data_IF_231239219474
#
_entry.id   IF_231239219474
#
_cell.length_a   1.000
_cell.length_b   1.000
_cell.length_c   1.000
_cell.angle_alpha   90.00
_cell.angle_beta   90.00
_cell.angle_gamma   90.00
#
_symmetry.space_group_name_H-M   'P 1'
#
loop_
_entity.id
_entity.type
_entity.pdbx_description
1 polymer ?
#
# COMPACT_ATOMS: atom_id res chain seq x y z
N UNK A 1 6.20 -13.31 -19.69
CA UNK A 1 4.90 -13.31 -19.28
C UNK A 1 4.18 -12.65 -20.64
N UNK A 2 3.31 -13.02 -21.40
CA UNK A 2 2.31 -11.82 -22.33
C UNK A 2 1.88 -10.73 -22.16
N UNK A 3 2.07 -9.78 -22.73
CA UNK A 3 2.08 -8.72 -22.56
C UNK A 3 0.59 -7.70 -22.52
N UNK A 4 -0.48 -9.33 -23.01
CA UNK A 4 -1.72 -9.07 -22.38
C UNK A 4 -2.00 -9.20 -20.83
N UNK A 5 -1.53 -10.00 -20.53
CA UNK A 5 -0.98 -10.66 -18.88
C UNK A 5 -1.07 -9.59 -18.37
N UNK A 6 -0.01 -9.26 -18.52
CA UNK A 6 0.96 -7.82 -17.83
C UNK A 6 -0.22 -6.49 -17.99
N UNK A 7 -1.17 -6.36 -19.33
CA UNK A 7 -2.09 -5.29 -18.81
C UNK A 7 -3.12 -6.01 -17.95
N UNK A 8 -3.69 -7.05 -17.89
CA UNK A 8 -4.66 -7.55 -17.15
C UNK A 8 -4.59 -7.10 -15.96
N UNK A 9 -3.25 -7.46 -15.34
CA UNK A 9 -2.88 -7.65 -13.85
C UNK A 9 -2.41 -5.79 -13.64
N UNK A 10 -2.07 -4.98 -14.06
CA UNK A 10 -2.22 -3.91 -14.34
C UNK A 10 -3.82 -3.56 -14.40
N UNK A 11 -4.50 -3.23 -14.78
CA UNK A 11 -5.72 -2.71 -14.83
C UNK A 11 -6.43 -2.88 -14.03
N UNK A 12 -6.21 -4.29 -13.41
CA UNK A 12 -6.91 -5.35 -12.41
C UNK A 12 -6.42 -4.64 -11.13
N UNK A 13 -5.06 -4.07 -10.74
CA UNK A 13 -4.23 -3.27 -9.90
C UNK A 13 -4.73 -1.55 -9.88
N UNK A 14 -4.78 -0.85 -10.80
CA UNK A 14 -4.40 0.59 -11.16
C UNK A 14 -6.17 0.70 -11.58
N UNK A 15 -7.21 0.30 -12.10
CA UNK A 15 -8.41 0.82 -12.49
C UNK A 15 -9.22 1.83 -11.61
N UNK A 16 -9.18 1.35 -10.45
CA UNK A 16 -10.25 1.92 -9.33
C UNK A 16 -9.33 2.17 -8.24
N UNK A 17 -7.90 2.56 -8.32
CA UNK A 17 -7.51 2.13 -6.79
C UNK A 17 -8.05 3.90 -5.61
N UNK A 18 -8.12 3.46 -4.71
CA UNK A 18 -8.49 4.48 -3.81
C UNK A 18 -7.04 4.65 -2.77
N UNK A 19 -7.17 5.00 -2.07
CA UNK A 19 -6.17 5.54 -0.92
C UNK A 19 -6.51 5.18 0.34
N UNK A 20 -6.10 4.56 1.23
CA UNK A 20 -7.02 4.23 2.31
C UNK A 20 -5.84 4.93 3.77
N UNK A 21 -6.27 5.11 5.15
CA UNK A 21 -5.38 5.37 5.67
C UNK A 21 -5.66 4.35 7.03
N UNK A 22 -4.34 3.99 7.57
CA UNK A 22 -4.54 3.14 8.80
C UNK A 22 -3.34 3.36 10.31
N UNK A 23 -3.88 4.59 10.97
CA UNK A 23 -3.01 4.75 12.19
C UNK A 23 -2.94 3.71 12.95
N UNK A 24 -1.55 3.64 13.87
CA UNK A 24 -1.26 2.71 14.62
C UNK A 24 0.03 3.35 15.49
N UNK A 25 0.69 2.83 16.25
CA UNK A 25 1.74 2.97 17.11
C UNK A 25 2.85 1.85 17.10
N UNK A 26 3.69 1.66 16.67
CA UNK A 26 4.64 0.20 16.19
C UNK A 26 6.06 1.00 16.77
N UNK A 27 6.55 -0.12 17.80
CA UNK A 27 8.02 0.06 17.86
C UNK A 27 8.83 0.47 16.62
N UNK A 28 10.24 1.33 16.71
CA UNK A 28 11.28 1.19 15.98
C UNK A 28 11.58 0.35 15.50
N UNK A 29 11.70 -0.73 16.21
CA UNK A 29 12.24 -2.63 15.77
C UNK A 29 11.22 -2.76 14.64
N UNK A 30 9.73 -2.79 14.86
CA UNK A 30 8.77 -3.58 13.96
C UNK A 30 8.90 -2.26 12.65
N UNK A 31 8.98 -1.19 12.68
CA UNK A 31 8.71 -0.14 11.46
C UNK A 31 10.18 -0.32 10.51
N UNK A 32 11.69 -0.89 11.44
CA UNK A 32 12.70 -1.09 10.59
C UNK A 32 12.11 -2.12 9.51
N UNK A 33 11.57 -3.59 9.57
CA UNK A 33 11.34 -4.63 8.98
C UNK A 33 10.82 -4.36 7.91
N UNK A 34 10.31 -3.00 7.82
CA UNK A 34 9.36 -2.90 6.24
C UNK A 34 10.64 -1.99 5.38
N UNK A 35 10.53 -2.41 4.18
CA UNK A 35 11.84 -2.67 3.14
C UNK A 35 11.01 -1.48 2.00
N UNK A 36 11.25 -0.84 1.12
CA UNK A 36 10.92 -0.71 -0.12
C UNK A 36 11.07 -1.56 -1.22
N UNK A 37 10.34 -1.63 -1.91
CA UNK A 37 10.12 -2.49 -2.85
C UNK A 37 9.45 -4.59 -2.40
N UNK A 38 9.55 -4.88 -1.05
CA UNK A 38 9.35 -5.73 -0.45
C UNK A 38 7.89 -6.16 -0.66
N UNK A 39 7.64 -7.41 -0.99
CA UNK A 39 6.40 -7.99 -0.92
C UNK A 39 5.93 -8.38 0.56
N UNK A 40 4.86 -8.05 1.20
CA UNK A 40 4.45 -8.30 2.55
C UNK A 40 2.97 -9.14 2.12
N UNK A 41 2.57 -10.29 2.91
CA UNK A 41 1.01 -10.58 3.32
C UNK A 41 0.70 -10.54 4.41
N UNK A 42 -0.82 -9.82 4.65
CA UNK A 42 -1.67 -9.61 5.69
C UNK A 42 -2.46 -11.73 5.69
N UNK A 43 -2.49 -12.17 7.13
CA UNK A 43 -2.85 -13.30 7.26
C UNK A 43 -4.67 -12.51 7.36
N UNK A 44 -5.01 -11.90 8.35
CA UNK A 44 -6.14 -11.51 8.80
C UNK A 44 -6.76 -10.23 8.01
N UNK A 45 -7.59 -9.80 8.03
CA UNK A 45 -8.62 -9.01 7.50
C UNK A 45 -8.11 -7.71 7.77
N UNK A 46 -7.85 -6.66 6.42
CA UNK A 46 -7.02 -5.05 7.12
C UNK A 46 -8.58 -4.37 7.12
N UNK A 47 -8.63 -3.87 8.47
CA UNK A 47 -9.58 -2.58 8.88
C UNK A 47 -8.50 -1.14 8.31
N UNK A 48 -9.52 -0.92 7.72
CA UNK A 48 -9.17 0.56 7.44
C UNK A 48 -10.03 1.78 6.90
N UNK A 49 -9.38 3.32 6.79
CA UNK A 49 -10.57 4.17 6.51
C UNK A 49 -10.56 4.91 5.34
N UNK A 50 -11.42 5.37 4.52
CA UNK A 50 -11.02 6.06 3.51
C UNK A 50 -11.15 7.65 3.45
N UNK A 51 -11.31 7.78 4.99
CA UNK A 51 -11.20 9.32 5.45
C UNK A 51 -9.94 9.70 5.99
N UNK A 52 -8.78 10.85 5.25
CA UNK A 52 -7.81 11.29 5.96
C UNK A 52 -7.08 12.37 6.29
N UNK A 53 -7.13 12.46 7.78
CA UNK A 53 -6.46 13.26 8.57
C UNK A 53 -5.21 13.54 8.68
N UNK A 54 -4.92 14.28 9.93
CA UNK A 54 -3.70 14.25 10.93
C UNK A 54 -3.49 12.51 10.91
N UNK A 55 -1.67 12.51 11.44
CA UNK A 55 -2.09 11.41 11.53
C UNK A 55 -1.66 11.05 12.95
N UNK A 56 -2.29 9.94 13.53
CA UNK A 56 -2.21 9.62 15.27
C UNK A 56 -1.53 8.63 15.22
N UNK A 57 -0.82 8.62 16.66
CA UNK A 57 0.47 7.48 16.81
C UNK A 57 1.91 7.77 15.97
N UNK A 58 2.67 7.29 16.07
CA UNK A 58 3.77 7.07 15.22
C UNK A 58 3.78 6.71 13.74
N UNK A 59 2.98 5.72 13.38
CA UNK A 59 3.00 5.32 12.24
C UNK A 59 1.53 5.80 11.29
N UNK A 60 1.58 5.59 10.35
CA UNK A 60 0.45 5.46 9.16
C UNK A 60 0.96 4.51 8.12
N UNK A 61 0.17 3.45 8.25
CA UNK A 61 -0.19 3.01 6.71
C UNK A 61 -0.95 3.38 5.68
N UNK A 62 -0.34 4.09 4.56
CA UNK A 62 -1.15 4.55 3.29
C UNK A 62 -1.05 3.54 2.61
N UNK A 63 -2.59 2.65 2.09
CA UNK A 63 -2.74 1.25 1.32
C UNK A 63 -3.62 2.12 0.28
N UNK A 64 -2.72 2.02 -1.38
CA UNK A 64 -3.58 1.89 -2.17
C UNK A 64 -4.05 0.99 -2.70
N UNK A 65 -5.35 0.60 -3.11
CA UNK A 65 -6.12 -0.93 -4.01
C UNK A 65 -7.29 -0.35 -4.23
N UNK A 66 -7.88 -0.88 -5.31
CA UNK A 66 -9.29 -1.70 -6.11
C UNK A 66 -9.68 -2.22 -5.40
N UNK A 67 -9.35 -3.31 -4.49
CA UNK A 67 -10.56 -4.20 -4.18
C UNK A 67 -11.26 -4.11 -2.91
N UNK A 68 -10.84 -2.70 -1.64
CA UNK A 68 -10.97 -2.55 -0.57
C UNK A 68 -13.08 -2.20 -0.75
N UNK A 69 -13.63 -2.96 0.25
CA UNK A 69 -15.22 -3.23 0.46
C UNK A 69 -15.44 -1.95 1.80
N UNK A 70 -16.58 -0.98 0.90
CA UNK A 70 -16.60 -0.39 2.08
C UNK A 70 -18.14 -1.02 2.78
N UNK A 71 -17.65 -0.93 4.19
CA UNK A 71 -19.12 -1.28 5.00
C UNK A 71 -20.11 -0.18 5.36
N UNK A 72 -19.73 1.06 5.00
CA UNK A 72 -20.95 1.45 5.42
C UNK A 72 -22.00 0.99 4.27
N UNK A 73 -21.91 0.55 3.43
CA UNK A 73 -23.11 -0.68 2.78
C UNK A 73 -24.02 -1.50 3.22
N UNK A 74 -23.02 -2.12 4.41
CA UNK A 74 -23.72 -3.06 5.54
C UNK A 74 -23.81 -2.73 6.80
N UNK A 75 -23.15 -1.33 7.53
CA UNK A 75 -23.19 -1.34 8.60
C UNK A 75 -23.47 0.76 8.19
N UNK A 76 -24.67 1.21 8.57
CA UNK A 76 -24.48 2.59 8.24
C UNK A 76 -23.53 3.23 9.25
N UNK A 77 -23.46 2.72 11.00
CA UNK A 77 -22.48 3.39 11.68
C UNK A 77 -20.94 3.42 11.01
N UNK A 78 -20.45 2.25 10.46
CA UNK A 78 -19.25 2.63 9.54
C UNK A 78 -18.96 3.74 8.76
N UNK A 79 -19.87 4.00 8.22
CA UNK A 79 -19.96 5.82 7.63
C UNK A 79 -19.46 6.58 8.46
N UNK A 80 -19.31 7.00 9.69
CA UNK A 80 -18.66 7.83 10.43
C UNK A 80 -16.90 7.69 10.83
N UNK A 81 -16.54 6.38 10.63
CA UNK A 81 -15.27 6.05 10.59
C UNK A 81 -14.80 6.12 8.85
N UNK A 82 -15.44 6.13 7.95
CA UNK A 82 -15.12 5.50 6.86
C UNK A 82 -14.74 4.16 6.59
N UNK A 83 -15.33 3.46 7.36
CA UNK A 83 -14.79 1.87 7.60
C UNK A 83 -14.82 1.05 6.12
N UNK A 84 -13.25 0.65 5.49
CA UNK A 84 -13.50 -0.14 4.50
C UNK A 84 -12.50 -1.25 5.43
N UNK A 85 -12.65 -2.60 4.66
CA UNK A 85 -12.08 -3.89 4.40
C UNK A 85 -11.49 -4.11 3.63
N UNK A 86 -10.06 -4.63 3.48
CA UNK A 86 -9.63 -5.53 2.51
C UNK A 86 -9.85 -7.11 2.91
N UNK A 87 -10.23 -7.85 2.37
CA UNK A 87 -10.01 -9.65 2.64
C UNK A 87 -8.79 -10.30 3.25
N UNK A 88 -8.78 -10.88 3.92
CA UNK A 88 -7.65 -12.12 4.22
C UNK A 88 -6.89 -12.55 3.29
N UNK A 89 -5.77 -12.94 3.37
CA UNK A 89 -4.66 -13.51 2.96
C UNK A 89 -4.10 -12.30 1.94
N UNK A 90 -4.37 -11.47 1.63
CA UNK A 90 -4.41 -9.90 0.95
C UNK A 90 -2.54 -9.98 0.79
N UNK A 91 -1.88 -9.67 -0.34
CA UNK A 91 -0.53 -9.26 -0.92
C UNK A 91 -0.36 -7.78 -0.97
N UNK A 92 0.84 -7.01 -0.44
CA UNK A 92 1.24 -5.60 -0.85
C UNK A 92 2.49 -5.59 -1.14
N UNK A 93 3.03 -4.79 -2.14
CA UNK A 93 3.75 -4.09 -2.11
C UNK A 93 4.45 -2.85 -1.50
N UNK A 94 5.28 -2.78 -0.64
CA UNK A 94 5.95 -1.91 0.24
C UNK A 94 6.65 -0.66 -0.97
N UNK A 95 5.94 0.60 -1.19
CA UNK A 95 5.92 1.32 -2.78
C UNK A 95 7.26 2.27 -2.42
N UNK A 96 6.61 3.22 -1.10
CA UNK A 96 7.93 3.98 0.06
C UNK A 96 7.51 3.83 1.23
N UNK A 97 8.51 4.22 1.97
CA UNK A 97 8.45 4.70 3.55
C UNK A 97 9.48 6.00 3.38
N UNK A 98 8.16 6.84 4.28
CA UNK A 98 8.77 8.23 4.78
C UNK A 98 8.64 8.35 6.38
N UNK A 99 9.53 9.41 6.64
CA UNK A 99 9.52 9.97 8.18
C UNK A 99 9.78 11.64 7.98
N UNK A 100 8.66 12.13 9.33
CA UNK A 100 8.94 13.57 9.15
C UNK A 100 8.61 13.36 10.90
N UNK A 101 10.15 13.90 11.36
CA UNK A 101 10.64 13.60 13.24
C UNK A 101 9.88 11.79 13.46
N UNK A 102 9.21 12.10 14.48
CA UNK A 102 8.75 10.84 14.95
C UNK A 102 7.65 9.77 14.06
N UNK A 103 6.77 10.94 13.11
CA UNK A 103 6.00 10.00 12.13
C UNK A 103 6.40 9.22 11.19
N UNK A 104 5.70 8.40 10.89
CA UNK A 104 6.30 7.56 9.74
C UNK A 104 5.28 7.21 9.13
N UNK A 105 5.36 7.74 7.11
CA UNK A 105 3.89 6.70 6.63
C UNK A 105 4.57 5.61 5.80
N UNK A 106 4.37 4.52 5.92
CA UNK A 106 4.77 3.17 5.10
C UNK A 106 3.12 3.37 3.89
N UNK A 107 3.75 3.48 2.99
CA UNK A 107 2.94 3.39 1.39
C UNK A 107 2.95 1.59 1.60
N UNK A 108 1.50 1.37 0.94
CA UNK A 108 1.34 -0.38 0.47
C UNK A 108 0.67 0.15 -0.92
N UNK A 109 0.92 -0.74 -1.55
CA UNK A 109 -0.04 -0.68 -2.78
C UNK A 109 -0.67 -2.78 -2.84
N UNK A 110 -1.61 -2.88 -2.89
CA UNK A 110 -2.67 -4.06 -2.29
C UNK A 110 -2.13 -4.28 -3.97
N UNK A 111 -1.58 -5.75 -3.72
CA UNK A 111 -1.70 -6.54 -5.47
C UNK A 111 -2.10 -7.58 -5.59
N UNK A 112 -2.87 -8.35 -6.64
CA UNK A 112 -3.23 -9.27 -6.70
C UNK A 112 -2.25 -10.87 -6.40
N UNK A 113 -2.46 -11.78 -5.88
CA UNK A 113 -1.77 -13.27 -5.44
C UNK A 113 -0.86 -13.96 -6.56
N UNK A 114 -1.87 -13.75 -7.62
CA UNK A 114 -1.23 -14.40 -8.76
C UNK A 114 0.11 -12.94 -9.91
N UNK A 115 0.39 -12.04 -8.69
CA UNK A 115 1.14 -11.20 -9.93
C UNK A 115 2.75 -11.18 -8.73
N UNK A 116 2.74 -11.38 -7.94
CA UNK A 116 3.89 -11.58 -7.24
C UNK A 116 5.08 -11.32 -8.35
N UNK A 117 5.58 -12.65 -9.27
CA UNK A 117 6.88 -12.02 -9.73
C UNK A 117 6.74 -11.22 -10.76
N UNK A 118 5.65 -10.38 -11.08
CA UNK A 118 5.84 -9.24 -11.75
C UNK A 118 6.06 -8.03 -10.92
N UNK A 119 5.47 -7.95 -10.06
CA UNK A 119 5.19 -6.72 -8.99
C UNK A 119 6.80 -6.93 -8.30
N UNK A 120 7.73 -7.50 -7.77
CA UNK A 120 8.35 -8.41 -7.04
C UNK A 120 10.25 -8.15 -8.08
N UNK A 121 9.59 -8.10 -9.43
CA UNK A 121 10.41 -7.73 -11.21
C UNK A 121 10.50 -6.87 -11.57
N UNK A 122 9.46 -5.39 -10.95
CA UNK A 122 8.89 -4.99 -12.01
C UNK A 122 8.52 -3.64 -11.19
N UNK A 123 9.06 -2.52 -11.37
CA UNK A 123 8.42 -1.16 -11.77
C UNK A 123 8.00 -0.45 -12.38
N UNK A 124 6.62 0.27 -12.53
CA UNK A 124 5.78 0.97 -13.09
C UNK A 124 5.84 2.67 -13.25
N UNK A 125 5.45 3.39 -13.81
CA UNK A 125 5.41 4.62 -14.15
C UNK A 125 4.67 4.93 -12.75
N UNK A 126 3.24 4.13 -13.35
CA UNK A 126 2.20 4.43 -12.54
C UNK A 126 2.36 4.13 -11.28
N UNK A 127 3.32 3.38 -10.49
CA UNK A 127 3.69 3.69 -9.05
C UNK A 127 4.70 4.24 -8.45
N UNK A 128 5.31 5.07 -9.53
CA UNK A 128 6.38 6.45 -9.31
C UNK A 128 5.19 7.51 -9.25
N UNK A 129 3.90 7.14 -10.01
CA UNK A 129 3.19 8.61 -10.38
C UNK A 129 2.32 8.69 -9.07
N UNK A 130 1.64 7.47 -7.87
CA UNK A 130 1.32 7.46 -6.81
C UNK A 130 2.07 7.47 -5.99
N UNK A 131 3.31 7.12 -5.91
CA UNK A 131 4.14 7.32 -4.66
C UNK A 131 4.30 8.86 -4.65
N UNK A 132 4.61 9.91 -5.26
CA UNK A 132 5.02 11.01 -5.65
C UNK A 132 3.68 11.91 -5.19
N UNK A 133 2.92 11.26 -5.41
CA UNK A 133 1.50 12.33 -4.70
C UNK A 133 1.29 11.41 -3.31
N UNK A 134 1.61 10.83 -3.12
CA UNK A 134 1.70 9.77 -1.38
C UNK A 134 2.56 10.76 -0.96
N UNK A 135 3.81 10.88 -1.44
CA UNK A 135 4.42 11.61 -0.93
C UNK A 135 3.97 13.42 -0.60
N UNK A 136 3.65 13.82 -1.19
CA UNK A 136 2.83 15.04 -0.89
C UNK A 136 1.84 15.53 0.07
N UNK A 137 0.55 14.38 -0.37
CA UNK A 137 -0.18 13.86 0.83
C UNK A 137 0.31 14.42 1.83
N UNK A 138 1.27 13.10 2.53
CA UNK A 138 1.70 13.15 3.73
C UNK A 138 2.53 14.31 4.29
N UNK A 139 3.25 14.97 3.58
CA UNK A 139 3.44 16.68 4.05
C UNK A 139 2.48 17.35 4.23
N UNK A 140 1.37 17.53 3.50
CA UNK A 140 0.19 18.26 4.22
C UNK A 140 -0.20 17.85 4.73
N UNK A 141 -0.53 16.47 5.53
CA UNK A 141 -1.57 15.89 6.07
C UNK A 141 -0.82 15.82 7.69
N UNK A 142 0.42 15.31 7.66
CA UNK A 142 1.14 14.56 8.86
C UNK A 142 0.22 15.33 10.06
N UNK A 143 0.30 16.93 10.34
CA UNK A 143 0.11 17.58 11.01
C UNK A 143 -1.73 18.39 11.22
N UNK A 144 -2.18 17.93 10.15
CA UNK A 144 -3.45 18.58 9.93
C UNK A 144 -4.59 18.12 11.03
N UNK A 145 -5.69 18.43 11.53
CA UNK A 145 -6.19 18.14 12.92
C UNK A 145 -6.91 16.32 12.65
N UNK A 146 -6.44 15.89 13.65
CA UNK A 146 -6.95 14.20 14.19
C UNK A 146 -8.68 14.23 13.62
N UNK A 147 -9.21 12.93 13.29
CA UNK A 147 -10.39 12.94 12.87
C UNK A 147 -10.92 12.14 14.23
N UNK A 148 -11.76 13.07 14.88
CA UNK A 148 -12.33 12.35 16.28
C UNK A 148 -12.92 10.88 16.36
N UNK A 149 -13.56 11.11 15.24
CA UNK A 149 -13.83 8.62 15.18
C UNK A 149 -12.94 7.96 14.78
N UNK A 150 -11.84 8.25 14.43
CA UNK A 150 -10.72 7.44 13.87
C UNK A 150 -10.19 7.47 15.08
N UNK A 151 -10.03 8.26 16.55
CA UNK A 151 -9.62 8.09 17.85
C UNK A 151 -10.00 7.43 18.87
N UNK A 152 -11.08 6.97 18.35
CA UNK A 152 -11.56 6.37 19.46
C UNK A 152 -11.20 4.70 19.95
N UNK A 153 -10.91 4.13 21.17
CA UNK A 153 -10.20 2.93 21.75
C UNK A 153 -10.63 1.70 20.73
N UNK A 154 -12.03 1.71 20.18
CA UNK A 154 -12.63 0.69 19.61
C UNK A 154 -11.94 0.59 18.39
N UNK A 155 -11.57 2.05 17.35
CA UNK A 155 -10.69 2.00 16.15
C UNK A 155 -9.49 1.76 16.11
N UNK A 156 -8.73 2.32 17.55
CA UNK A 156 -7.21 1.99 17.24
C UNK A 156 -7.10 0.40 17.95
N UNK A 157 -7.85 -0.08 18.49
CA UNK A 157 -7.89 -1.79 18.98
C UNK A 157 -8.11 -2.23 17.31
N UNK A 158 -9.00 -1.91 16.62
CA UNK A 158 -8.90 -2.28 15.35
C UNK A 158 -7.47 -2.59 14.01
N UNK A 159 -7.18 -1.42 14.49
CA UNK A 159 -5.96 -1.04 13.65
C UNK A 159 -4.46 -1.47 14.54
N UNK A 160 -4.47 -1.72 16.00
CA UNK A 160 -3.16 -1.73 16.40
C UNK A 160 -2.03 -2.72 16.08
N UNK A 161 -2.50 -3.75 15.26
CA UNK A 161 -1.72 -4.75 14.89
C UNK A 161 -0.73 -4.03 13.85
N UNK A 162 0.31 -4.89 13.33
CA UNK A 162 1.59 -4.25 12.13
C UNK A 162 0.98 -4.98 10.97
N UNK A 163 0.94 -4.41 9.83
CA UNK A 163 0.36 -5.21 8.59
C UNK A 163 1.93 -6.46 8.23
N UNK A 164 1.14 -7.38 7.74
CA UNK A 164 2.34 -8.71 7.14
C UNK A 164 2.98 -9.08 7.96
N UNK A 165 3.28 -8.83 9.20
CA UNK A 165 4.20 -9.39 10.42
C UNK A 165 3.08 -9.60 11.65
N UNK A 166 4.03 -10.51 12.59
CA UNK A 166 3.13 -10.55 13.60
C UNK A 166 3.73 -9.47 15.05
N UNK A 167 3.00 -9.24 15.80
CA UNK A 167 3.26 -8.51 16.42
C UNK A 167 4.93 -8.50 17.49
N UNK A 168 5.58 -9.60 16.98
CA UNK A 168 7.34 -10.07 17.28
C UNK A 168 7.81 -9.75 16.16
N UNK A 169 7.36 -9.30 14.81
CA UNK A 169 8.45 -8.73 14.18
C UNK A 169 8.76 -10.09 12.96
N UNK A 170 8.20 -11.10 12.90
CA UNK A 170 8.06 -12.29 12.20
C UNK A 170 7.58 -12.07 10.88
N UNK A 171 8.06 -11.79 9.31
CA UNK A 171 6.77 -11.26 8.49
C UNK A 171 5.96 -12.72 8.14
N UNK A 172 4.76 -12.70 7.85
CA UNK A 172 4.26 -14.09 7.33
C UNK A 172 4.54 -14.80 5.93
N UNK A 173 5.62 -13.61 5.19
CA UNK A 173 5.38 -14.39 4.14
C UNK A 173 7.11 -13.54 3.69
N UNK A 174 7.85 -14.71 3.47
CA UNK A 174 9.34 -14.40 2.67
C UNK A 174 9.36 -14.62 1.29
N UNK A 175 9.08 -13.02 0.98
CA UNK A 175 9.38 -12.69 -0.80
C UNK A 175 10.57 -12.93 -1.42
N UNK A 176 11.59 -13.30 -0.73
CA UNK A 176 12.80 -14.24 -1.23
C UNK A 176 12.95 -15.47 -1.82
N UNK A 177 11.59 -15.74 -1.63
CA UNK A 177 10.88 -17.21 -2.42
C UNK A 177 10.37 -16.76 -3.90
N UNK A 178 10.14 -15.48 -4.16
CA UNK A 178 9.82 -15.77 -5.46
C UNK A 178 11.17 -15.49 -6.06
N UNK A 179 10.93 -16.16 -7.69
CA UNK A 179 12.10 -16.14 -8.41
C UNK A 179 12.95 -14.94 -8.87
N UNK A 180 13.48 -14.53 -8.29
CA UNK A 180 14.18 -12.98 -8.61
C UNK A 180 14.57 -13.48 -10.33
N UNK A 181 14.57 -12.16 -10.89
CA UNK A 181 14.56 -11.89 -12.19
C UNK A 181 15.07 -10.89 -12.61
N UNK A 182 15.89 -10.22 -13.69
CA UNK A 182 16.13 -9.04 -14.17
C UNK A 182 15.30 -7.69 -14.08
N UNK A 183 15.67 -6.16 -13.37
CA UNK A 183 14.55 -5.58 -13.51
C UNK A 183 13.78 -5.30 -14.30
N UNK A 184 12.32 -5.44 -14.39
CA UNK A 184 12.12 -4.55 -15.84
C UNK A 184 11.20 -3.20 -15.44
N UNK A 185 11.41 -2.13 -15.90
CA UNK A 185 10.92 -0.77 -16.15
C UNK A 185 9.53 -1.10 -16.99
N UNK A 186 8.23 -0.81 -16.23
CA UNK A 186 7.12 -0.90 -17.42
C UNK A 186 5.96 0.36 -17.15
N UNK A 187 6.58 0.64 -18.83
CA UNK A 187 5.96 2.37 -18.78
C UNK A 187 4.57 2.38 -19.86
N UNK A 188 3.81 2.75 -19.40
CA UNK A 188 2.12 2.34 -19.74
C UNK A 188 1.75 3.67 -20.11
N UNK A 189 1.24 3.66 -21.25
CA UNK A 189 0.53 5.30 -21.92
C UNK A 189 -0.59 4.87 -21.62
N UNK A 190 -1.82 5.68 -20.94
CA UNK A 190 -2.83 5.56 -21.04
C UNK A 190 -3.83 5.72 -22.17
N UNK A 191 -3.36 6.91 -22.92
CA UNK A 191 -4.23 7.52 -23.60
C UNK A 191 -3.75 6.78 -25.12
N UNK A 192 -2.59 5.97 -25.42
CA UNK A 192 -2.56 5.14 -26.40
C UNK A 192 -2.79 3.38 -25.91
N UNK A 193 -3.39 2.98 -24.69
CA UNK A 193 -3.65 2.21 -24.12
C UNK A 193 -1.92 0.78 -24.73
N UNK A 194 -0.94 1.35 -24.97
CA UNK A 194 0.10 1.12 -25.23
C UNK A 194 0.98 0.40 -23.79
N UNK A 195 1.53 -0.72 -23.55
CA UNK A 195 2.39 -1.28 -22.40
C UNK A 195 4.21 -1.45 -23.18
N UNK A 196 4.73 -0.71 -22.82
CA UNK A 196 6.49 -0.65 -23.04
C UNK A 196 7.65 -1.26 -22.27
N UNK A 197 7.96 -2.00 -22.38
CA UNK A 197 9.21 -2.95 -21.21
C UNK A 197 10.23 -2.36 -21.64
N UNK A 198 11.18 -1.72 -20.62
CA UNK A 198 12.81 -1.45 -21.31
C UNK A 198 13.16 -0.73 -22.23
N UNK A 199 12.18 0.47 -22.01
CA UNK A 199 12.09 1.32 -23.08
C UNK A 199 13.60 2.06 -23.54
N UNK A 200 14.31 2.04 -21.79
CA UNK A 200 15.97 2.49 -21.76
C UNK A 200 16.42 2.29 -20.81
N UNK A 201 17.89 2.02 -21.47
CA UNK A 201 18.68 1.24 -20.71
C UNK A 201 18.90 1.54 -19.02
N UNK A 202 19.81 0.61 -18.40
CA UNK A 202 19.10 0.97 -16.72
C UNK A 202 20.19 2.12 -15.87
N UNK A 203 20.99 2.74 -16.97
CA UNK A 203 22.32 3.59 -16.93
C UNK A 203 22.01 4.94 -17.25
N UNK A 204 20.62 5.83 -17.48
CA UNK A 204 20.02 7.12 -18.39
C UNK A 204 19.53 7.70 -16.71
N UNK A 205 20.01 8.48 -16.14
CA UNK A 205 19.33 9.07 -15.04
C UNK A 205 19.01 10.37 -15.37
N UNK A 206 17.88 11.03 -15.38
CA UNK A 206 17.53 12.26 -15.76
C UNK A 206 17.81 12.98 -15.26
#
# INVERSE_FOLDING_TARGET
MKNTRIKDILDETFSDLKLFYRDTNLSDDLIAKYKVGQIIKEKGFTDMSYIGGGLSGNLRYLIASSEARDLSKFNPDSVKNGHSLLDDNSFFKVLDIQKIKDKTQIFLLNIPGNSLPLFKNSTSNLEEEITEKARQKFIDKVNSVLIPELQTENWKERTKAPIGMSDNGELFFDDSTIKSEEPKRIEINKAEKKIEINKKPWWKVW
#
